data_IF_819561336820
#
_entry.id   IF_819561336820
#
_cell.length_a   1.000
_cell.length_b   1.000
_cell.length_c   1.000
_cell.angle_alpha   90.00
_cell.angle_beta   90.00
_cell.angle_gamma   90.00
#
_symmetry.space_group_name_H-M   'P 1'
#
loop_
_entity.id
_entity.type
_entity.pdbx_description
1 polymer ?
#
# COMPACT_ATOMS: atom_id res chain seq x y z
N UNK A 1 -3.43 -15.16 9.69
CA UNK A 1 -2.60 -14.08 8.31
C UNK A 1 -1.69 -14.26 9.03
N UNK A 2 -0.66 -14.30 7.63
CA UNK A 2 1.05 -14.54 7.95
C UNK A 2 1.42 -13.20 8.13
N UNK A 3 2.76 -13.24 9.20
CA UNK A 3 2.98 -11.76 9.93
C UNK A 3 3.14 -10.94 9.05
N UNK A 4 3.60 -9.44 9.23
CA UNK A 4 4.02 -8.32 8.34
C UNK A 4 5.47 -8.55 8.77
N UNK A 5 6.24 -7.77 7.58
CA UNK A 5 7.80 -7.77 7.73
C UNK A 5 7.84 -6.68 8.83
N UNK A 6 9.02 -6.88 9.66
CA UNK A 6 9.32 -6.18 10.68
C UNK A 6 10.30 -5.39 10.01
N UNK A 7 10.31 -3.63 10.10
CA UNK A 7 11.03 -2.78 9.64
C UNK A 7 11.96 -2.15 10.49
N UNK A 8 13.41 -2.01 10.69
CA UNK A 8 14.18 -1.13 11.43
C UNK A 8 14.60 0.06 10.95
N UNK A 9 14.99 0.92 11.73
CA UNK A 9 15.45 1.97 11.20
C UNK A 9 15.74 2.26 9.93
N UNK A 10 16.75 1.49 9.38
CA UNK A 10 17.63 1.28 8.29
C UNK A 10 16.42 1.17 7.18
N UNK A 11 15.71 -0.16 7.24
CA UNK A 11 14.33 0.18 6.38
C UNK A 11 13.39 1.06 6.28
N UNK A 12 13.17 1.93 6.90
CA UNK A 12 12.37 2.73 6.89
C UNK A 12 13.23 4.01 6.24
N UNK A 13 14.38 4.32 6.56
CA UNK A 13 14.82 5.31 6.29
C UNK A 13 15.73 4.94 4.30
N UNK A 14 15.20 4.19 4.22
CA UNK A 14 15.94 3.50 3.00
C UNK A 14 14.82 3.59 1.84
N UNK A 15 13.30 3.53 2.25
CA UNK A 15 12.21 3.77 1.75
C UNK A 15 11.81 4.68 1.90
N UNK A 16 12.36 6.08 2.58
CA UNK A 16 11.90 7.38 2.20
C UNK A 16 11.71 8.06 0.87
N UNK A 17 10.91 8.41 0.08
CA UNK A 17 10.55 9.52 -1.03
C UNK A 17 12.00 10.16 -1.34
N UNK A 18 12.95 10.66 -0.36
CA UNK A 18 13.49 11.67 -0.74
C UNK A 18 15.02 10.45 -1.07
N UNK A 19 14.90 9.13 -0.71
CA UNK A 19 16.20 8.01 -1.73
C UNK A 19 16.61 7.94 -2.40
N UNK A 20 14.71 7.97 -3.27
CA UNK A 20 14.37 7.59 -3.94
C UNK A 20 14.71 8.05 -5.57
N UNK A 21 15.41 7.34 -6.23
CA UNK A 21 16.30 8.21 -7.24
C UNK A 21 14.90 7.26 -8.55
N UNK A 22 14.49 6.84 -8.55
CA UNK A 22 13.26 6.19 -9.98
C UNK A 22 12.95 7.82 -10.75
N UNK A 23 12.57 8.64 -10.07
CA UNK A 23 11.72 9.86 -10.39
C UNK A 23 12.73 10.37 -11.35
N UNK A 24 14.28 9.63 -11.73
CA UNK A 24 15.40 10.36 -12.91
C UNK A 24 14.73 9.41 -14.04
N UNK A 25 14.24 8.45 -14.25
CA UNK A 25 13.60 7.62 -15.47
C UNK A 25 12.65 7.59 -15.77
N UNK A 26 11.09 7.56 -14.65
CA UNK A 26 10.35 7.74 -14.84
C UNK A 26 9.02 8.49 -14.08
N UNK A 27 8.26 9.12 -14.68
CA UNK A 27 6.89 9.88 -13.65
C UNK A 27 6.64 8.86 -12.98
N UNK A 28 6.73 9.49 -11.25
CA UNK A 28 6.96 9.16 -9.92
C UNK A 28 5.56 8.44 -9.79
N UNK A 29 4.92 7.34 -9.67
CA UNK A 29 3.94 7.00 -8.65
C UNK A 29 3.48 7.66 -7.46
N UNK A 30 2.23 7.93 -7.28
CA UNK A 30 2.11 8.14 -5.62
C UNK A 30 2.15 7.67 -4.77
N UNK A 31 3.27 7.59 -3.69
CA UNK A 31 3.92 6.86 -2.29
C UNK A 31 3.34 7.61 -1.37
N UNK A 32 2.67 6.72 -0.94
CA UNK A 32 2.00 7.39 0.74
C UNK A 32 2.41 6.64 1.88
N UNK A 33 2.70 6.74 2.91
CA UNK A 33 2.82 5.97 4.45
C UNK A 33 2.21 6.78 5.10
N UNK A 34 1.82 5.66 6.11
CA UNK A 34 0.46 6.11 7.74
C UNK A 34 1.09 4.92 8.33
N UNK A 35 0.96 5.49 10.01
CA UNK A 35 1.14 4.52 10.73
C UNK A 35 -0.17 4.17 11.79
N UNK A 36 -0.21 3.10 12.07
CA UNK A 36 -1.61 2.87 12.66
C UNK A 36 -1.14 1.86 13.85
N UNK A 37 -2.02 2.18 14.77
CA UNK A 37 -2.32 0.70 15.68
C UNK A 37 -3.24 -0.23 15.46
N UNK A 38 -3.96 -0.53 14.60
CA UNK A 38 -5.14 -1.46 13.88
C UNK A 38 -4.55 -3.18 13.38
N UNK A 39 -5.10 -3.51 13.90
CA UNK A 39 -4.51 -5.12 13.48
C UNK A 39 -4.75 -5.21 12.02
N UNK A 40 -3.80 -6.23 11.81
CA UNK A 40 -3.20 -6.00 9.93
C UNK A 40 -4.54 -6.76 9.40
N UNK A 41 -5.58 -7.58 10.42
CA UNK A 41 -6.57 -8.26 9.79
C UNK A 41 -7.59 -6.91 9.58
N UNK A 42 -7.69 -5.92 10.63
CA UNK A 42 -8.45 -4.76 10.76
C UNK A 42 -8.01 -3.81 8.88
N UNK A 43 -7.14 -3.57 8.91
CA UNK A 43 -6.59 -2.28 7.84
C UNK A 43 -6.67 -3.37 6.64
N UNK A 44 -6.82 -4.82 6.42
CA UNK A 44 -6.80 -5.49 4.90
C UNK A 44 -8.49 -5.52 4.95
N UNK A 45 -9.37 -5.78 6.46
CA UNK A 45 -10.65 -5.70 6.01
C UNK A 45 -11.21 -3.90 5.95
N UNK A 46 -10.93 -3.64 6.00
CA UNK A 46 -10.71 -1.50 6.13
C UNK A 46 -10.53 -1.18 4.29
N UNK A 47 -9.46 -1.83 4.05
CA UNK A 47 -9.15 -1.95 2.49
C UNK A 47 -9.72 -2.39 1.21
N UNK A 48 -10.46 -3.78 2.01
CA UNK A 48 -11.44 -4.09 1.14
C UNK A 48 -13.00 -3.49 0.79
N UNK A 49 -13.07 -3.63 2.01
CA UNK A 49 -14.52 -2.54 2.21
C UNK A 49 -14.15 -0.98 1.53
N UNK A 50 -13.45 -0.34 1.53
CA UNK A 50 -13.14 0.75 0.17
C UNK A 50 -12.86 0.59 -0.72
N UNK A 51 -12.27 -0.57 -1.48
CA UNK A 51 -12.31 -1.13 -2.65
C UNK A 51 -13.79 -1.13 -3.58
N UNK A 52 -14.44 -2.24 -2.50
CA UNK A 52 -16.00 -2.60 -2.68
C UNK A 52 -16.65 -1.22 -2.91
N UNK A 53 -16.57 -0.32 -2.33
CA UNK A 53 -17.67 1.13 -2.26
C UNK A 53 -16.99 1.72 -3.49
N UNK A 54 -16.47 1.72 -3.92
CA UNK A 54 -15.68 2.43 -5.31
C UNK A 54 -15.89 1.51 -6.84
N UNK A 55 -16.33 -0.09 -6.42
CA UNK A 55 -16.63 -0.95 -7.26
C UNK A 55 -15.08 -0.99 -7.98
N UNK A 56 -13.99 -1.67 -7.46
CA UNK A 56 -12.59 -1.79 -7.65
C UNK A 56 -12.76 -3.38 -6.73
N UNK A 57 -12.23 -4.12 -7.49
CA UNK A 57 -11.63 -5.43 -7.08
C UNK A 57 -10.43 -5.41 -6.31
N UNK A 58 -10.53 -5.84 -5.19
CA UNK A 58 -9.09 -5.93 -4.08
C UNK A 58 -8.82 -7.46 -4.18
N UNK A 59 -7.34 -7.83 -4.14
CA UNK A 59 -7.22 -8.99 -3.82
C UNK A 59 -6.03 -8.95 -2.99
N UNK A 60 -6.06 -9.86 -1.68
CA UNK A 60 -5.29 -9.81 -0.35
C UNK A 60 -4.34 -11.16 -0.80
N UNK A 61 -2.71 -10.95 -1.05
CA UNK A 61 -2.02 -11.91 -0.68
C UNK A 61 -1.22 -11.32 0.66
N UNK A 62 -0.95 -12.18 1.72
CA UNK A 62 -0.58 -11.98 2.99
C UNK A 62 -0.20 -10.57 3.78
N UNK A 63 0.45 -9.51 3.59
CA UNK A 63 0.52 -8.42 4.51
C UNK A 63 0.02 -7.40 2.92
N UNK A 64 -0.27 -7.99 2.06
CA UNK A 64 -0.86 -6.64 1.10
C UNK A 64 -1.78 -6.50 0.30
N UNK A 65 -2.48 -5.56 -0.10
CA UNK A 65 -3.91 -5.67 -0.70
C UNK A 65 -3.49 -5.11 -1.84
N UNK A 66 -4.01 -5.55 -3.13
CA UNK A 66 -3.42 -4.87 -4.55
C UNK A 66 -5.34 -4.71 -4.61
N UNK A 67 -5.24 -3.37 -5.44
CA UNK A 67 -6.82 -2.65 -5.23
C UNK A 67 -6.85 -2.30 -7.17
N UNK A 68 -7.70 -3.19 -7.91
CA UNK A 68 -7.75 -2.72 -9.50
C UNK A 68 -9.05 -2.23 -9.42
N UNK A 69 -9.31 -1.20 -10.58
CA UNK A 69 -10.32 -1.11 -11.27
C UNK A 69 -11.19 -1.84 -12.47
N UNK A 70 -12.39 -2.42 -11.97
CA UNK A 70 -13.18 -3.10 -12.56
C UNK A 70 -12.98 -3.01 -14.09
N UNK A 71 -13.13 -1.68 -14.49
CA UNK A 71 -13.05 -0.89 -15.50
C UNK A 71 -12.79 0.04 -15.86
N UNK A 72 -12.47 0.06 -17.12
CA UNK A 72 -10.97 0.92 -17.73
C UNK A 72 -12.14 2.89 -17.68
N UNK A 73 -11.76 3.51 -16.54
CA UNK A 73 -12.50 4.73 -16.39
C UNK A 73 -11.83 6.19 -17.46
N UNK A 74 -12.19 7.00 -17.68
CA UNK A 74 -12.02 7.94 -18.59
C UNK A 74 -10.71 8.24 -18.12
N UNK A 75 -9.76 8.10 -17.34
CA UNK A 75 -8.54 8.37 -16.70
C UNK A 75 -7.22 7.34 -16.57
N UNK A 76 -7.14 6.18 -17.33
CA UNK A 76 -6.88 4.71 -17.52
C UNK A 76 -7.41 4.05 -16.55
N UNK A 77 -6.01 2.71 -16.42
CA UNK A 77 -6.86 1.31 -15.75
C UNK A 77 -5.65 2.12 -14.46
N UNK A 78 -6.62 1.83 -13.38
CA UNK A 78 -5.21 2.56 -11.96
C UNK A 78 -5.19 0.95 -11.11
N UNK A 79 -4.34 0.83 -11.10
CA UNK A 79 -3.53 -0.40 -9.91
C UNK A 79 -2.83 0.46 -8.80
N UNK A 80 -3.88 0.07 -7.49
CA UNK A 80 -3.07 0.53 -5.95
C UNK A 80 -2.77 -1.03 -5.28
N UNK A 81 -1.74 -0.86 -4.50
CA UNK A 81 -0.75 -1.76 -3.79
C UNK A 81 -1.24 -1.05 -2.44
N UNK A 82 -1.52 -1.78 -1.38
CA UNK A 82 -1.06 -1.65 -0.01
C UNK A 82 -0.37 -2.58 0.70
N UNK A 83 0.59 -2.00 1.19
CA UNK A 83 1.81 -2.85 1.91
C UNK A 83 1.51 -2.86 3.78
N UNK A 84 1.58 -3.37 4.22
CA UNK A 84 1.27 -3.76 6.00
C UNK A 84 2.64 -3.89 6.94
N UNK A 85 3.45 -3.28 7.04
CA UNK A 85 5.09 -3.39 7.77
C UNK A 85 4.59 -3.23 9.36
N UNK A 86 5.84 -4.05 10.15
CA UNK A 86 5.32 -3.95 11.65
C UNK A 86 6.58 -2.71 11.96
N UNK A 87 6.31 -2.07 12.37
CA UNK A 87 7.59 -1.10 12.99
C UNK A 87 8.11 -1.39 14.58
N UNK A 88 6.51 -1.65 15.31
CA UNK A 88 6.78 -2.26 16.60
C UNK A 88 6.11 -2.95 17.17
N UNK A 89 5.64 -3.51 18.06
CA UNK A 89 4.67 -4.83 18.56
C UNK A 89 3.57 -4.02 18.63
N UNK A 90 3.23 -2.78 18.97
CA UNK A 90 1.81 -1.71 18.87
C UNK A 90 1.73 -1.10 17.92
N UNK A 91 2.80 -0.92 16.32
CA UNK A 91 2.31 -0.16 15.51
C UNK A 91 2.83 -1.03 14.14
N UNK A 92 2.18 -0.83 13.17
CA UNK A 92 2.26 -0.78 11.93
C UNK A 92 2.28 0.48 11.14
N UNK A 93 3.50 0.15 9.91
CA UNK A 93 3.26 1.02 8.90
C UNK A 93 2.35 0.73 7.90
N UNK A 94 1.70 0.97 7.19
CA UNK A 94 0.68 1.14 5.86
C UNK A 94 1.77 1.89 4.71
N UNK A 95 2.38 1.03 3.91
CA UNK A 95 2.94 1.74 2.34
C UNK A 95 1.63 1.83 1.26
N UNK A 96 1.39 2.85 0.80
CA UNK A 96 0.05 2.97 -0.58
C UNK A 96 0.82 3.42 -1.43
N UNK A 97 0.56 2.50 -2.61
CA UNK A 97 1.63 2.88 -3.94
C UNK A 97 0.60 3.00 -4.85
N UNK A 98 0.71 3.88 -6.19
CA UNK A 98 -0.21 4.06 -7.06
C UNK A 98 0.65 4.12 -8.22
N UNK A 99 0.29 2.95 -8.87
CA UNK A 99 0.46 3.18 -10.46
C UNK A 99 -0.57 3.52 -11.79
N UNK A 100 -0.54 4.41 -12.26
CA UNK A 100 -1.10 4.52 -13.70
C UNK A 100 -0.58 3.34 -14.65
N UNK A 101 -1.51 2.73 -15.18
CA UNK A 101 -1.52 1.82 -16.36
C UNK A 101 -1.47 2.11 -17.88
#
# INVERSE_FOLDING_TARGET
>A
MPRPKILNAFDIIASSPSFDLSGLFQERGERMRFVSGASVADIIAKLEEIAGMVSFMARTKDCQVSIEATQNGQKGALAISAKVFELTWELVMVQVSMVRL
#
